data_IF_448170899664
#
_entry.id   IF_448170899664
#
_cell.length_a   1.000
_cell.length_b   1.000
_cell.length_c   1.000
_cell.angle_alpha   90.00
_cell.angle_beta   90.00
_cell.angle_gamma   90.00
#
_symmetry.space_group_name_H-M   'P 1'
#
loop_
_entity.id
_entity.type
_entity.pdbx_description
1 polymer ?
#
# COMPACT_ATOMS: atom_id res chain seq x y z
N UNK A 1 2.83 -2.84 -35.85
CA UNK A 1 2.92 -1.54 -35.69
C UNK A 1 2.11 -1.03 -34.81
N UNK A 2 2.14 -0.52 -34.09
CA UNK A 2 1.29 -0.16 -32.80
C UNK A 2 0.38 1.15 -33.47
N UNK A 3 -0.98 1.29 -33.64
CA UNK A 3 -1.78 1.71 -34.37
C UNK A 3 -1.65 3.59 -33.41
N UNK A 4 -1.14 3.34 -31.95
CA UNK A 4 -1.11 4.65 -31.16
C UNK A 4 -0.04 5.23 -31.43
N UNK A 5 1.54 4.43 -31.95
CA UNK A 5 2.51 5.19 -32.41
C UNK A 5 2.64 5.47 -33.82
N UNK A 6 1.66 5.28 -35.03
CA UNK A 6 1.45 5.55 -36.18
C UNK A 6 0.79 7.20 -35.81
N UNK A 7 -0.69 6.71 -34.84
CA UNK A 7 -1.28 7.84 -34.88
C UNK A 7 -0.02 9.20 -34.35
N UNK A 8 0.19 8.81 -33.45
CA UNK A 8 1.52 9.23 -32.67
C UNK A 8 2.18 10.28 -33.80
N UNK A 9 2.94 9.45 -34.65
CA UNK A 9 3.97 10.09 -35.74
C UNK A 9 3.01 10.61 -36.78
N UNK A 10 1.62 10.79 -37.13
CA UNK A 10 0.93 11.36 -38.08
C UNK A 10 1.05 12.74 -36.98
N UNK A 11 0.84 13.26 -36.04
CA UNK A 11 0.37 14.27 -35.34
C UNK A 11 -1.15 13.90 -34.79
N UNK A 12 -1.57 12.52 -34.90
CA UNK A 12 -3.37 12.63 -34.93
C UNK A 12 -3.62 12.96 -33.06
N UNK A 13 -2.12 12.39 -32.65
CA UNK A 13 -2.82 12.66 -31.09
C UNK A 13 -1.66 13.11 -30.43
N UNK A 14 -2.05 14.21 -29.20
CA UNK A 14 -1.33 14.82 -28.38
C UNK A 14 -0.24 14.25 -27.66
N UNK A 15 1.03 14.24 -27.32
CA UNK A 15 2.07 13.47 -26.01
C UNK A 15 0.98 13.23 -25.19
N UNK A 16 0.81 14.20 -24.38
CA UNK A 16 -0.39 13.62 -23.19
C UNK A 16 -1.33 12.51 -23.27
N UNK A 17 -1.76 12.57 -24.52
CA UNK A 17 -2.97 11.35 -24.75
C UNK A 17 -2.24 10.51 -25.57
N UNK A 18 -1.33 9.97 -25.97
CA UNK A 18 -0.53 9.29 -26.36
C UNK A 18 0.08 8.34 -24.64
N UNK A 19 0.74 9.32 -24.03
CA UNK A 19 1.12 8.66 -22.44
C UNK A 19 -0.16 8.10 -22.16
N UNK A 20 -1.22 8.31 -22.04
CA UNK A 20 -2.04 8.16 -21.18
C UNK A 20 -2.95 7.10 -21.65
N UNK A 21 -2.61 6.50 -22.98
CA UNK A 21 -3.10 5.81 -23.73
C UNK A 21 -2.27 4.25 -23.38
N UNK A 22 -0.80 4.62 -23.56
CA UNK A 22 0.22 3.40 -22.92
C UNK A 22 -0.39 3.50 -21.44
N UNK A 23 0.01 4.03 -20.73
CA UNK A 23 -0.14 3.71 -19.51
C UNK A 23 -1.40 3.52 -18.66
N UNK A 24 -2.31 3.47 -19.28
CA UNK A 24 -3.87 2.66 -19.54
C UNK A 24 -3.76 1.50 -19.60
N UNK A 25 -2.76 0.94 -21.02
CA UNK A 25 -2.74 -0.63 -21.53
C UNK A 25 -1.64 -0.91 -20.33
N UNK A 26 -0.76 -0.35 -19.70
CA UNK A 26 0.17 -0.60 -18.64
C UNK A 26 -0.76 -1.15 -17.56
N UNK A 27 -1.53 -0.67 -16.87
CA UNK A 27 -2.66 -0.67 -15.99
C UNK A 27 -3.55 -1.65 -16.50
N UNK A 28 -3.94 -1.98 -17.17
CA UNK A 28 -4.26 -3.26 -17.69
C UNK A 28 -3.78 -4.74 -18.09
N UNK A 29 -2.20 -4.44 -18.11
CA UNK A 29 -1.27 -5.90 -18.18
C UNK A 29 -0.67 -5.95 -16.96
N UNK A 30 -1.33 -5.35 -15.62
CA UNK A 30 -0.84 -5.88 -13.80
C UNK A 30 -1.16 -6.49 -13.87
N UNK A 31 0.06 -7.62 -13.44
CA UNK A 31 -0.20 -9.26 -12.80
C UNK A 31 1.23 -9.19 -11.83
N UNK A 32 0.92 -10.10 -11.00
CA UNK A 32 1.63 -10.38 -9.84
C UNK A 32 3.39 -10.92 -10.74
N UNK A 33 3.98 -10.41 -9.82
CA UNK A 33 5.41 -10.71 -10.06
C UNK A 33 6.10 -11.48 -9.16
N UNK A 34 7.30 -12.47 -9.19
CA UNK A 34 7.68 -13.24 -8.61
C UNK A 34 8.66 -12.26 -8.08
N UNK A 35 8.96 -11.08 -7.57
CA UNK A 35 9.65 -10.49 -6.65
C UNK A 35 9.52 -10.73 -5.63
N UNK A 36 10.34 -10.77 -4.59
CA UNK A 36 10.25 -11.32 -3.26
C UNK A 36 11.09 -9.75 -2.32
N UNK A 37 10.02 -9.98 -0.71
CA UNK A 37 11.11 -9.17 -0.32
C UNK A 37 11.33 -9.72 0.83
N UNK A 38 12.76 -9.34 1.54
CA UNK A 38 13.26 -10.72 2.43
C UNK A 38 14.37 -9.54 3.22
N UNK A 39 13.98 -9.85 4.55
CA UNK A 39 14.98 -9.50 5.55
C UNK A 39 15.94 -10.42 6.14
N UNK A 40 15.90 -11.36 5.61
CA UNK A 40 17.57 -12.59 5.52
C UNK A 40 18.48 -11.80 5.14
N UNK A 41 19.79 -11.60 5.43
CA UNK A 41 20.80 -11.28 5.14
C UNK A 41 21.36 -12.69 4.83
N UNK A 42 21.56 -13.29 3.59
CA UNK A 42 22.08 -14.64 3.57
C UNK A 42 23.70 -14.72 4.69
N UNK A 43 23.89 -15.88 6.07
CA UNK A 43 24.60 -15.71 6.28
C UNK A 43 25.66 -16.49 5.94
N UNK A 44 26.78 -16.01 5.20
CA UNK A 44 27.97 -16.40 4.32
C UNK A 44 28.13 -17.61 5.36
N UNK A 45 28.28 -18.37 4.10
CA UNK A 45 28.89 -20.01 4.66
C UNK A 45 30.11 -19.80 5.07
N UNK A 46 29.92 -20.61 6.17
CA UNK A 46 30.84 -20.71 7.41
C UNK A 46 30.21 -21.15 8.37
N UNK A 47 29.46 -22.84 8.71
CA UNK A 47 29.32 -23.51 9.34
C UNK A 47 28.93 -24.65 8.98
N UNK A 48 29.69 -25.73 9.11
CA UNK A 48 29.39 -27.23 9.16
C UNK A 48 28.04 -27.61 9.42
N UNK A 49 27.39 -27.80 8.89
CA UNK A 49 25.77 -28.69 9.23
C UNK A 49 25.09 -28.95 7.69
N UNK A 50 25.84 -30.19 7.18
CA UNK A 50 25.16 -31.03 6.31
C UNK A 50 23.55 -31.56 6.97
N UNK A 51 22.99 -31.25 7.42
CA UNK A 51 21.24 -31.75 7.49
C UNK A 51 20.18 -30.88 8.03
N UNK A 52 19.59 -30.58 6.80
CA UNK A 52 18.18 -31.02 6.34
C UNK A 52 18.08 -30.43 4.99
N UNK A 53 17.52 -31.42 4.46
CA UNK A 53 16.06 -30.69 2.93
C UNK A 53 15.76 -28.95 2.84
N UNK A 54 16.36 -28.39 2.71
CA UNK A 54 15.74 -26.69 2.28
C UNK A 54 14.79 -26.78 1.79
N UNK A 55 13.70 -27.40 2.14
CA UNK A 55 12.35 -27.21 1.54
C UNK A 55 11.54 -25.79 2.18
N UNK A 56 11.98 -24.62 1.15
CA UNK A 56 10.90 -23.64 1.34
C UNK A 56 11.03 -22.79 2.66
N UNK A 57 11.97 -22.25 3.42
CA UNK A 57 12.44 -20.75 4.50
C UNK A 57 11.61 -19.92 3.33
N UNK A 58 10.54 -19.48 4.10
CA UNK A 58 9.29 -18.77 4.01
C UNK A 58 9.75 -17.22 4.29
N UNK A 59 10.54 -16.72 2.41
CA UNK A 59 10.92 -15.51 2.85
C UNK A 59 10.48 -14.53 2.99
N UNK A 60 10.21 -13.94 4.23
CA UNK A 60 9.33 -12.81 4.23
C UNK A 60 9.71 -11.46 4.70
N UNK A 61 9.03 -9.88 4.53
CA UNK A 61 9.52 -9.28 4.67
C UNK A 61 9.73 -8.69 5.97
N UNK A 62 8.83 -9.01 7.11
CA UNK A 62 8.98 -8.88 8.45
C UNK A 62 8.19 -10.30 9.10
N UNK A 63 9.09 -10.35 10.51
CA UNK A 63 8.57 -11.46 11.31
C UNK A 63 7.28 -11.67 11.24
N UNK A 64 6.04 -10.92 11.78
CA UNK A 64 4.82 -10.73 11.77
C UNK A 64 4.17 -9.83 10.56
N UNK A 65 2.79 -9.64 10.69
CA UNK A 65 2.11 -9.40 9.41
C UNK A 65 2.67 -7.67 8.82
N UNK A 66 2.57 -8.07 7.68
CA UNK A 66 2.84 -5.89 7.56
C UNK A 66 1.82 -5.36 7.56
N UNK A 67 1.85 -4.57 8.22
CA UNK A 67 0.64 -3.80 8.50
C UNK A 67 0.39 -2.55 7.50
N UNK A 68 1.29 -1.14 6.91
CA UNK A 68 1.36 -0.38 6.43
C UNK A 68 2.75 -0.64 5.46
N UNK A 69 2.44 0.41 4.08
CA UNK A 69 3.56 0.18 2.86
C UNK A 69 3.18 2.28 2.46
N UNK A 70 4.53 2.76 2.98
CA UNK A 70 4.58 4.32 1.59
C UNK A 70 5.66 3.98 0.53
N UNK A 71 5.46 4.64 -0.12
CA UNK A 71 6.30 4.72 -1.35
C UNK A 71 6.97 6.43 -1.50
N UNK A 72 7.87 6.56 -1.67
CA UNK A 72 8.78 8.19 -2.16
C UNK A 72 8.35 8.67 -2.91
N UNK A 73 7.28 9.83 -2.94
CA UNK A 73 6.40 10.48 -3.43
C UNK A 73 7.29 11.20 -5.15
N UNK A 74 8.83 11.47 -4.30
CA UNK A 74 9.40 12.30 -5.10
C UNK A 74 10.33 11.42 -6.59
N UNK A 75 10.96 10.68 -6.14
CA UNK A 75 12.03 9.68 -6.88
C UNK A 75 10.75 8.59 -7.03
N UNK A 76 10.37 7.74 -6.33
CA UNK A 76 9.33 6.67 -6.08
C UNK A 76 10.00 5.38 -6.35
N UNK A 77 11.33 5.55 -5.53
CA UNK A 77 12.27 4.67 -5.53
C UNK A 77 12.66 4.03 -4.11
N UNK A 78 12.33 4.57 -2.91
CA UNK A 78 12.32 4.32 -1.72
C UNK A 78 10.91 4.06 -1.24
N UNK A 79 10.95 2.66 -0.91
CA UNK A 79 9.76 1.62 -0.39
C UNK A 79 9.56 1.99 1.34
N UNK A 80 8.75 1.98 2.28
CA UNK A 80 8.47 1.67 3.68
C UNK A 80 7.69 1.31 3.71
N UNK A 81 8.00 -0.32 5.11
CA UNK A 81 7.35 -0.60 5.44
C UNK A 81 7.47 -1.16 6.73
N UNK A 82 5.90 -1.19 7.70
CA UNK A 82 5.85 -0.98 9.01
C UNK A 82 5.15 -2.49 9.51
N UNK A 83 5.49 -3.21 10.32
CA UNK A 83 5.57 -4.58 10.94
C UNK A 83 4.52 -4.62 11.96
N UNK A 84 3.95 -5.25 11.86
CA UNK A 84 3.10 -5.47 13.37
C UNK A 84 3.97 -6.08 14.87
N UNK A 85 5.13 -6.33 14.05
CA UNK A 85 5.68 -6.75 15.46
C UNK A 85 6.98 -5.14 15.61
N UNK A 86 6.63 -4.58 15.35
CA UNK A 86 7.17 -2.88 15.82
C UNK A 86 8.14 -2.73 14.30
N UNK A 87 8.54 -3.51 14.19
CA UNK A 87 10.04 -3.60 12.99
C UNK A 87 9.83 -2.35 11.75
N UNK A 88 10.90 -1.26 11.16
CA UNK A 88 10.23 -0.38 9.95
C UNK A 88 11.59 -0.60 9.51
N UNK A 89 11.27 -1.42 7.95
CA UNK A 89 12.24 -0.83 6.91
C UNK A 89 12.15 -0.47 6.00
N UNK A 90 13.42 -0.08 5.46
CA UNK A 90 13.29 0.78 3.52
C UNK A 90 14.32 -0.28 2.86
N UNK A 91 12.95 -0.11 1.82
CA UNK A 91 13.52 -1.04 0.53
C UNK A 91 14.36 -0.03 -0.77
N UNK A 92 14.89 -0.09 -1.32
CA UNK A 92 15.53 0.21 -3.10
C UNK A 92 14.85 -0.74 -3.60
N UNK A 93 13.80 0.26 -4.46
CA UNK A 93 13.29 -0.36 -5.47
C UNK A 93 13.73 -0.82 -7.02
N UNK A 94 15.41 0.02 -6.87
CA UNK A 94 16.00 0.58 -8.16
C UNK A 94 17.22 -0.39 -8.00
N UNK A 95 17.52 -0.86 -6.73
CA UNK A 95 18.92 -1.19 -6.24
C UNK A 95 19.31 -3.11 -7.26
N UNK A 96 20.03 -2.34 -8.35
CA UNK A 96 20.55 -3.73 -8.99
C UNK A 96 21.55 -4.37 -8.41
N UNK A 97 22.06 -5.19 -8.43
CA UNK A 97 22.93 -6.01 -7.67
C UNK A 97 23.46 -7.16 -8.39
N UNK A 98 24.62 -7.31 -9.45
CA UNK A 98 24.93 -7.75 -10.44
C UNK A 98 25.80 -9.54 -9.86
N UNK A 99 24.94 -9.74 -8.01
CA UNK A 99 25.84 -10.86 -7.49
C UNK A 99 24.26 -11.08 -7.07
N UNK A 100 23.08 -10.67 -6.92
CA UNK A 100 21.90 -10.61 -6.66
C UNK A 100 20.57 -11.11 -7.29
N UNK A 101 20.00 -11.90 -7.35
CA UNK A 101 19.15 -12.53 -7.53
C UNK A 101 17.73 -11.05 -8.18
N UNK A 102 17.80 -10.70 -9.34
CA UNK A 102 17.12 -9.35 -9.72
C UNK A 102 15.23 -9.83 -9.07
N UNK A 103 14.72 -10.53 -8.50
CA UNK A 103 13.75 -10.99 -8.10
C UNK A 103 13.68 -10.70 -6.32
N UNK A 104 14.95 -10.66 -5.69
CA UNK A 104 15.06 -10.31 -4.57
C UNK A 104 15.01 -9.00 -3.98
N UNK A 105 14.30 -8.27 -3.31
CA UNK A 105 15.02 -6.67 -2.32
C UNK A 105 14.98 -6.86 -1.28
N UNK A 106 16.27 -6.53 -0.73
CA UNK A 106 16.81 -7.08 0.36
C UNK A 106 16.43 -5.38 1.53
N UNK A 107 16.51 -4.86 2.41
CA UNK A 107 15.81 -3.71 3.44
C UNK A 107 17.23 -3.30 3.01
N UNK A 108 17.37 -1.98 2.80
CA UNK A 108 18.89 -1.39 3.25
C UNK A 108 18.87 -0.95 4.29
N UNK A 109 18.09 -0.88 5.20
CA UNK A 109 17.86 -0.82 7.00
C UNK A 109 16.90 -1.19 7.39
N UNK A 110 17.19 -1.84 8.62
CA UNK A 110 15.55 -2.35 9.41
C UNK A 110 15.80 -2.25 10.61
N UNK A 111 15.01 -1.26 11.23
CA UNK A 111 15.32 -1.20 12.79
C UNK A 111 14.06 -2.15 13.47
N UNK A 112 14.61 -2.90 14.33
CA UNK A 112 13.71 -3.84 15.23
C UNK A 112 13.28 -3.01 16.69
N UNK A 113 12.68 -3.55 17.21
CA UNK A 113 11.78 -3.05 18.61
C UNK A 113 13.57 -2.79 19.35
N UNK A 114 13.29 -1.32 20.01
CA UNK A 114 14.21 -1.09 20.48
C UNK A 114 13.61 0.28 21.58
N UNK A 115 14.43 0.70 22.87
CA UNK A 115 13.77 1.61 23.69
C UNK A 115 13.60 3.01 22.70
N UNK A 116 13.95 3.25 21.99
CA UNK A 116 13.99 4.53 20.64
C UNK A 116 12.92 4.76 20.47
N UNK A 117 12.21 3.00 19.81
CA UNK A 117 11.75 3.19 19.12
C UNK A 117 10.04 2.19 19.03
N UNK A 118 9.11 2.35 18.25
CA UNK A 118 8.32 1.71 18.64
C UNK A 118 7.85 0.55 19.80
N UNK A 119 6.97 0.73 20.87
CA UNK A 119 6.76 -0.46 21.43
C UNK A 119 5.90 -1.53 21.37
N UNK A 120 4.84 -1.44 20.39
CA UNK A 120 4.03 -2.52 19.47
C UNK A 120 4.19 -1.99 18.37
N UNK A 121 2.73 -2.89 17.77
CA UNK A 121 2.99 -2.95 16.01
C UNK A 121 2.69 -1.45 15.24
N UNK A 122 2.77 -1.20 14.45
CA UNK A 122 2.61 -0.13 13.82
C UNK A 122 1.55 -0.34 13.11
N UNK A 123 0.83 0.46 12.83
CA UNK A 123 -0.96 0.69 12.69
C UNK A 123 -0.80 1.68 10.88
N UNK A 124 0.01 2.41 10.47
CA UNK A 124 -0.23 3.54 9.17
C UNK A 124 1.51 4.09 9.15
N UNK A 125 2.10 4.32 8.04
CA UNK A 125 3.21 4.84 7.93
C UNK A 125 3.13 6.12 6.88
N UNK A 126 3.94 7.02 6.67
CA UNK A 126 3.75 7.91 5.48
C UNK A 126 4.81 8.92 4.94
N UNK A 127 5.22 9.15 4.67
CA UNK A 127 6.09 9.78 3.92
C UNK A 127 6.26 11.54 4.60
N UNK A 128 7.00 12.39 5.04
CA UNK A 128 6.66 13.46 4.97
C UNK A 128 6.40 14.16 3.50
N UNK A 129 5.23 14.98 3.58
CA UNK A 129 4.53 15.37 1.55
C UNK A 129 6.22 16.24 1.23
N UNK A 130 6.61 17.05 2.19
CA UNK A 130 7.44 17.92 1.43
C UNK A 130 8.82 17.83 1.57
N UNK A 131 9.46 16.04 1.84
CA UNK A 131 10.57 16.23 2.25
C UNK A 131 10.91 14.16 2.56
N UNK A 132 11.46 14.03 0.89
CA UNK A 132 11.31 12.56 1.40
C UNK A 132 12.45 12.15 2.61
N UNK A 133 13.22 13.26 3.20
CA UNK A 133 13.87 12.67 4.24
C UNK A 133 13.78 12.22 5.65
N UNK A 134 11.99 12.67 5.61
CA UNK A 134 11.24 12.59 6.74
C UNK A 134 10.22 11.38 6.53
N UNK A 135 10.04 11.03 7.50
CA UNK A 135 8.45 9.90 7.32
C UNK A 135 7.63 10.07 9.12
N UNK A 136 6.62 9.93 8.95
CA UNK A 136 5.68 9.36 10.24
C UNK A 136 5.19 7.72 10.15
N UNK A 137 5.46 7.54 11.58
CA UNK A 137 5.00 6.34 11.89
C UNK A 137 3.69 6.20 13.12
N UNK A 138 2.67 5.81 12.84
CA UNK A 138 1.65 5.54 14.01
C UNK A 138 1.77 4.01 14.36
N UNK A 139 1.62 3.99 16.16
CA UNK A 139 1.54 2.66 16.61
C UNK A 139 0.20 2.70 17.99
N UNK A 140 0.14 1.08 18.08
CA UNK A 140 -1.15 0.60 18.79
C UNK A 140 -0.04 1.28 20.58
N UNK A 141 1.16 1.34 20.67
CA UNK A 141 1.57 2.21 21.71
C UNK A 141 1.15 3.29 21.93
N UNK A 142 0.16 4.32 21.30
CA UNK A 142 -0.51 5.42 21.66
C UNK A 142 0.43 6.67 21.34
N UNK A 143 1.42 6.01 20.02
CA UNK A 143 2.07 7.13 19.92
C UNK A 143 2.29 7.53 18.39
N UNK A 144 2.73 8.98 17.76
CA UNK A 144 2.97 9.03 16.49
C UNK A 144 4.70 9.73 16.64
N UNK A 145 5.23 8.66 15.71
CA UNK A 145 6.79 9.17 15.71
C UNK A 145 7.38 9.95 14.26
N UNK A 146 7.98 11.02 14.29
CA UNK A 146 8.23 11.48 13.04
C UNK A 146 10.24 10.60 13.17
N UNK A 147 10.43 10.22 11.78
CA UNK A 147 11.88 9.53 11.90
C UNK A 147 12.42 10.20 10.48
N UNK A 148 13.84 9.87 10.26
CA UNK A 148 14.94 10.09 9.78
C UNK A 148 14.92 8.79 8.43
N UNK A 149 14.58 9.14 7.29
CA UNK A 149 14.43 8.07 6.44
C UNK A 149 16.02 7.62 6.29
N UNK A 150 17.05 8.43 6.18
CA UNK A 150 18.84 8.19 6.35
C UNK A 150 18.89 7.04 7.07
N UNK A 151 18.29 7.34 8.65
CA UNK A 151 19.51 6.63 9.71
C UNK A 151 18.08 6.23 10.35
N UNK A 152 16.99 5.55 10.04
CA UNK A 152 15.84 5.40 10.46
C UNK A 152 15.47 5.76 12.04
N UNK A 153 16.52 6.82 12.75
CA UNK A 153 16.46 7.57 13.91
C UNK A 153 14.99 8.49 14.41
N UNK A 154 14.42 7.72 15.52
CA UNK A 154 13.37 9.18 15.81
C UNK A 154 13.42 9.97 16.34
N UNK A 155 12.93 11.26 15.48
CA UNK A 155 13.44 12.54 15.74
C UNK A 155 12.82 12.86 16.70
N UNK A 156 11.02 13.56 16.77
CA UNK A 156 10.13 13.37 17.73
C UNK A 156 9.40 12.22 17.84
N UNK A 157 8.65 11.97 19.22
CA UNK A 157 7.57 11.39 19.80
C UNK A 157 6.48 11.69 20.48
N UNK A 158 5.30 12.07 20.11
CA UNK A 158 4.12 12.34 20.50
C UNK A 158 2.99 11.34 21.11
N UNK A 159 2.97 11.26 22.32
CA UNK A 159 1.87 10.98 23.02
C UNK A 159 0.45 11.10 23.12
N UNK A 160 -0.13 10.54 22.63
CA UNK A 160 -2.07 11.12 22.21
C UNK A 160 -2.28 9.95 23.32
N UNK A 161 -2.65 9.24 24.44
CA UNK A 161 -2.26 8.72 25.06
C UNK A 161 -3.97 7.62 25.00
N UNK A 162 -3.77 7.29 23.54
CA UNK A 162 -4.88 6.58 22.84
C UNK A 162 -4.48 5.62 21.72
N UNK A 163 -5.01 4.64 21.30
CA UNK A 163 -4.06 3.54 20.33
C UNK A 163 -4.37 4.58 19.17
N UNK A 164 -3.35 5.32 18.29
CA UNK A 164 -3.38 5.54 16.38
C UNK A 164 -3.91 4.67 15.83
N UNK A 165 -5.11 4.79 15.11
CA UNK A 165 -5.62 4.04 13.90
C UNK A 165 -4.84 4.31 12.69
N UNK A 166 -4.75 5.23 12.45
CA UNK A 166 -4.19 6.40 11.33
C UNK A 166 -4.01 7.90 11.41
N UNK A 167 -2.89 8.00 10.51
CA UNK A 167 -2.56 9.66 10.46
C UNK A 167 -2.18 10.19 9.31
N UNK A 168 -2.45 11.23 9.15
CA UNK A 168 -2.44 12.03 7.50
C UNK A 168 -2.02 13.27 7.85
N UNK A 169 -1.53 14.02 6.66
CA UNK A 169 -1.00 15.48 6.81
C UNK A 169 -0.84 15.94 5.39
N UNK A 170 -1.05 16.87 5.59
CA UNK A 170 -1.94 17.69 4.07
C UNK A 170 -0.31 17.91 2.79
N UNK A 171 -0.77 17.41 1.71
CA UNK A 171 0.28 17.19 1.04
C UNK A 171 0.54 19.10 0.60
N UNK A 172 -0.40 19.86 0.47
CA UNK A 172 -0.18 21.84 0.29
C UNK A 172 -0.06 22.22 1.18
N UNK A 173 -0.25 21.88 2.23
CA UNK A 173 -0.77 23.20 3.55
C UNK A 173 1.03 23.78 4.12
N UNK A 174 0.51 25.07 4.62
CA UNK A 174 1.58 25.06 4.83
C UNK A 174 1.80 25.11 6.43
N UNK A 175 0.38 24.60 6.73
CA UNK A 175 0.73 24.45 8.69
C UNK A 175 1.33 22.99 8.74
N UNK A 176 2.18 22.69 9.60
CA UNK A 176 2.64 21.60 10.45
C UNK A 176 1.77 20.53 11.00
N UNK A 177 0.78 20.53 10.61
CA UNK A 177 -0.58 19.68 11.56
C UNK A 177 -0.35 18.30 10.82
N UNK A 178 -0.15 17.37 11.53
CA UNK A 178 -0.43 15.65 11.86
C UNK A 178 -2.35 15.45 12.08
N UNK A 179 -2.78 15.17 11.20
CA UNK A 179 -3.94 14.78 11.90
C UNK A 179 -4.47 13.12 11.92
N UNK A 180 -4.68 12.64 13.59
CA UNK A 180 -4.30 11.40 14.24
C UNK A 180 -5.69 11.22 14.05
N UNK A 181 -6.11 9.58 13.79
CA UNK A 181 -7.08 9.18 14.37
C UNK A 181 -6.97 8.27 15.30
N UNK A 182 -7.72 8.41 16.40
CA UNK A 182 -7.73 7.88 17.80
C UNK A 182 -8.73 6.86 18.07
N UNK A 183 -8.33 5.68 19.15
CA UNK A 183 -9.74 5.36 19.62
C UNK A 183 -10.71 6.31 20.34
N UNK A 184 -10.01 6.97 21.17
CA UNK A 184 -10.80 8.82 21.35
C UNK A 184 -12.00 8.98 19.77
N UNK A 185 -13.32 9.43 20.58
CA UNK A 185 -14.07 10.42 19.60
C UNK A 185 -13.61 11.22 19.23
N UNK A 186 -12.38 12.02 19.32
CA UNK A 186 -12.29 13.35 19.07
C UNK A 186 -10.86 13.06 17.97
N UNK A 187 -10.36 13.51 17.12
CA UNK A 187 -9.28 13.90 16.19
C UNK A 187 -8.28 14.44 16.87
N UNK A 188 -7.19 14.04 17.05
CA UNK A 188 -5.91 15.01 17.77
C UNK A 188 -5.16 15.65 16.03
N UNK A 189 -5.07 16.86 16.35
CA UNK A 189 -3.92 17.46 15.83
C UNK A 189 -2.58 17.75 16.84
N UNK A 190 -1.67 17.37 15.98
CA UNK A 190 -0.53 17.58 16.38
C UNK A 190 0.35 18.19 15.76
N UNK A 191 1.01 19.51 15.96
CA UNK A 191 1.69 20.67 15.89
C UNK A 191 2.79 19.98 15.80
N UNK A 192 3.46 19.65 14.33
CA UNK A 192 5.06 19.48 14.42
C UNK A 192 5.87 20.80 14.95
N UNK A 193 5.74 21.56 14.87
CA UNK A 193 6.90 22.64 15.03
C UNK A 193 6.66 22.90 16.17
N UNK A 194 5.76 23.36 17.14
CA UNK A 194 5.69 23.41 18.86
C UNK A 194 5.57 22.04 19.62
N UNK A 195 5.31 20.91 18.79
CA UNK A 195 5.17 19.59 20.05
C UNK A 195 4.19 19.67 20.48
N UNK A 196 3.10 20.41 20.21
CA UNK A 196 1.46 20.82 21.13
C UNK A 196 0.65 19.65 20.38
N UNK A 197 0.09 18.74 21.29
CA UNK A 197 -1.25 17.90 20.27
C UNK A 197 -2.32 18.62 21.31
N UNK A 198 -2.54 20.05 21.43
CA UNK A 198 -3.49 20.55 21.89
C UNK A 198 -4.85 20.50 21.19
N UNK A 199 -4.83 20.60 19.74
CA UNK A 199 -6.58 21.04 18.70
C UNK A 199 -6.60 19.44 19.19
N UNK A 200 -8.01 19.21 19.26
CA UNK A 200 -9.06 18.45 19.24
C UNK A 200 -10.31 18.87 18.54
N UNK A 201 -10.68 18.16 17.79
CA UNK A 201 -12.08 18.23 16.81
C UNK A 201 -13.08 17.49 17.07
N UNK A 202 -13.90 18.05 17.60
CA UNK A 202 -14.65 17.26 18.69
C UNK A 202 -16.15 17.03 17.86
N UNK A 203 -16.74 15.94 17.35
CA UNK A 203 -17.75 15.40 16.95
C UNK A 203 -18.32 14.49 16.64
N UNK A 204 -17.17 13.29 16.32
CA UNK A 204 -17.37 11.79 16.17
C UNK A 204 -17.84 11.45 17.79
N UNK A 205 -18.97 10.17 17.50
CA UNK A 205 -19.63 9.18 18.71
C UNK A 205 -19.12 8.24 19.22
N UNK A 206 -18.22 7.63 18.24
CA UNK A 206 -17.49 6.77 18.47
C UNK A 206 -15.45 6.89 17.53
N UNK A 207 -14.86 5.57 17.95
CA UNK A 207 -13.24 5.79 17.60
C UNK A 207 -13.44 6.42 16.14
N UNK A 208 -12.42 7.01 15.57
CA UNK A 208 -11.95 8.03 14.67
C UNK A 208 -11.17 6.58 13.82
N UNK A 209 -11.15 5.95 13.14
CA UNK A 209 -10.31 5.46 12.73
C UNK A 209 -9.79 5.56 11.35
N UNK A 210 -10.02 6.35 10.70
CA UNK A 210 -9.24 6.94 9.14
C UNK A 210 -9.63 8.65 8.55
N UNK A 211 -8.58 8.65 9.00
CA UNK A 211 -8.53 10.88 8.12
C UNK A 211 -7.85 10.69 7.00
N UNK A 212 -8.55 11.76 6.41
CA UNK A 212 -7.62 12.58 5.31
C UNK A 212 -7.33 13.35 5.03
N UNK A 213 -6.36 14.47 4.74
CA UNK A 213 -6.54 15.98 4.32
C UNK A 213 -6.69 15.98 2.75
N UNK A 214 -7.21 17.32 2.10
CA UNK A 214 -7.78 17.45 1.24
C UNK A 214 -6.71 17.86 0.59
N UNK A 215 -6.31 17.33 -0.72
CA UNK A 215 -5.52 17.61 -1.93
C UNK A 215 -5.36 19.21 -2.03
N UNK A 216 -6.41 19.73 -2.07
CA UNK A 216 -6.28 21.09 -2.76
C UNK A 216 -6.74 21.82 -1.75
N UNK A 217 -7.65 21.62 -0.81
CA UNK A 217 -8.27 22.82 0.36
C UNK A 217 -7.15 22.50 1.73
N UNK A 218 -5.78 23.28 2.25
CA UNK A 218 -5.07 23.42 2.87
C UNK A 218 -5.84 22.62 4.67
N UNK A 219 -6.89 23.63 4.40
CA UNK A 219 -7.36 23.30 5.99
C UNK A 219 -8.28 22.27 6.00
N UNK A 220 -8.63 21.66 5.20
CA UNK A 220 -10.04 20.72 5.10
C UNK A 220 -9.12 19.28 5.29
N UNK A 221 -9.89 18.79 6.26
CA UNK A 221 -10.44 17.32 6.57
C UNK A 221 -11.16 16.53 6.35
N UNK A 222 -11.14 15.04 5.92
CA UNK A 222 -11.98 14.24 6.17
C UNK A 222 -11.83 13.19 7.11
N UNK A 223 -12.44 12.56 8.16
CA UNK A 223 -12.57 11.57 9.04
C UNK A 223 -13.86 10.73 8.65
N UNK A 224 -13.58 9.33 8.85
CA UNK A 224 -13.88 8.12 9.26
C UNK A 224 -14.19 7.42 10.64
N UNK A 225 -15.46 7.55 11.46
CA UNK A 225 -15.12 6.21 12.79
C UNK A 225 -16.45 5.53 12.46
N UNK A 226 -16.43 4.37 13.59
CA UNK A 226 -17.05 3.49 14.18
C UNK A 226 -18.78 3.59 14.11
N UNK A 227 -18.63 4.92 14.38
CA UNK A 227 -20.18 5.65 14.41
C UNK A 227 -20.92 5.05 13.04
N UNK A 228 -19.99 5.17 12.45
CA UNK A 228 -20.85 4.98 10.78
C UNK A 228 -20.58 6.31 9.49
N UNK A 229 -20.15 7.54 10.50
CA UNK A 229 -20.33 8.56 9.84
C UNK A 229 -19.05 9.06 8.99
N UNK A 230 -18.55 9.99 8.18
CA UNK A 230 -17.75 10.55 7.58
C UNK A 230 -17.75 11.72 7.70
N UNK A 231 -17.11 12.81 8.31
CA UNK A 231 -17.15 14.21 8.69
C UNK A 231 -16.44 15.21 7.61
N UNK A 232 -16.64 16.09 7.40
CA UNK A 232 -15.57 17.51 7.15
C UNK A 232 -15.15 18.31 7.85
N UNK A 233 -13.94 18.90 8.21
CA UNK A 233 -13.77 19.46 9.43
C UNK A 233 -12.71 20.70 8.51
N UNK A 234 -12.80 21.95 8.68
CA UNK A 234 -12.31 23.08 8.81
C UNK A 234 -11.45 23.57 10.22
N UNK A 235 -10.37 22.94 10.18
CA UNK A 235 -9.11 23.40 11.30
C UNK A 235 -9.24 25.12 12.03
N UNK A 236 -9.58 25.87 11.26
CA UNK A 236 -9.29 27.45 11.19
C UNK A 236 -10.92 28.06 11.93
N UNK A 237 -11.86 27.35 11.89
CA UNK A 237 -13.33 27.48 12.57
C UNK A 237 -12.71 27.00 14.27
N UNK A 238 -13.90 27.62 15.26
CA UNK A 238 -13.60 27.06 16.21
C UNK A 238 -14.80 25.99 16.67
N UNK A 239 -16.04 25.90 15.79
CA UNK A 239 -16.75 24.60 15.44
C UNK A 239 -16.23 23.65 15.11
N UNK A 240 -15.16 23.75 14.04
CA UNK A 240 -14.37 23.25 13.34
C UNK A 240 -15.02 22.00 12.58
N UNK A 241 -16.18 21.39 13.16
CA UNK A 241 -17.18 20.43 11.79
C UNK A 241 -17.96 21.45 10.73
N UNK A 242 -17.75 21.02 9.54
CA UNK A 242 -18.34 21.53 8.10
C UNK A 242 -19.70 20.93 8.34
N UNK A 243 -19.81 19.23 8.02
CA UNK A 243 -20.89 18.94 8.46
C UNK A 243 -20.45 17.13 8.03
N UNK A 244 -21.38 15.99 7.86
CA UNK A 244 -21.26 14.43 7.89
C UNK A 244 -22.22 14.67 6.50
N UNK A 245 -21.65 13.30 5.82
CA UNK A 245 -21.97 12.76 4.85
C UNK A 245 -22.95 11.74 4.88
N UNK A 246 -23.95 11.40 4.07
CA UNK A 246 -25.45 10.71 4.21
C UNK A 246 -25.54 9.99 2.84
N UNK A 247 -25.41 8.52 3.15
CA UNK A 247 -25.49 7.42 2.25
C UNK A 247 -26.78 7.83 1.39
N UNK A 248 -28.16 8.39 1.16
CA UNK A 248 -29.09 8.53 1.39
C UNK A 248 -29.23 9.90 -0.23
N UNK A 249 -28.38 10.61 0.59
CA UNK A 249 -28.35 11.94 -0.05
C UNK A 249 -27.88 11.78 -1.54
N UNK A 250 -28.47 11.39 -2.44
CA UNK A 250 -27.81 11.48 -4.09
C UNK A 250 -27.73 12.71 -4.60
N UNK A 251 -28.71 14.00 -3.99
CA UNK A 251 -28.50 15.13 -4.44
C UNK A 251 -27.64 16.30 -3.99
N UNK A 252 -27.32 16.18 -2.89
CA UNK A 252 -26.28 16.71 -2.39
C UNK A 252 -27.11 18.01 -2.00
N UNK A 253 -26.18 18.99 -1.41
CA UNK A 253 -26.53 20.62 -0.96
C UNK A 253 -26.00 21.20 -2.41
N UNK A 254 -26.99 21.85 -3.18
CA UNK A 254 -26.77 22.73 -4.38
C UNK A 254 -26.08 24.33 -3.75
N UNK A 255 -24.55 24.89 -3.89
CA UNK A 255 -24.31 26.05 -3.25
C UNK A 255 -23.39 25.61 -2.12
N UNK A 256 -23.01 23.97 -1.52
CA UNK A 256 -22.47 23.39 -0.54
C UNK A 256 -20.70 24.01 -1.38
N UNK A 257 -20.05 24.58 -0.80
CA UNK A 257 -18.51 25.36 -0.87
C UNK A 257 -17.68 24.21 -0.99
N UNK A 258 -18.33 23.07 -0.31
CA UNK A 258 -17.07 22.12 0.44
C UNK A 258 -16.78 22.59 1.52
N UNK A 259 -17.07 23.64 1.90
CA UNK A 259 -16.34 24.56 3.33
C UNK A 259 -17.90 24.92 3.78
N UNK A 260 -19.04 24.51 3.76
CA UNK A 260 -20.26 24.28 5.32
C UNK A 260 -20.67 25.88 5.33
N UNK A 261 -20.89 26.31 4.07
CA UNK A 261 -22.00 27.69 4.01
C UNK A 261 -23.49 27.48 4.07
N UNK A 262 -23.30 26.42 3.90
CA UNK A 262 -25.29 26.48 3.33
C UNK A 262 -25.92 25.24 4.25
N UNK A 263 -26.76 26.09 5.69
CA UNK A 263 -27.96 25.57 5.97
C UNK A 263 -28.77 23.68 6.20
N UNK A 264 -27.71 23.14 5.79
CA UNK A 264 -28.47 21.35 6.56
C UNK A 264 -27.07 21.05 7.88
N UNK A 265 -28.32 20.77 9.03
CA UNK A 265 -28.32 20.64 10.41
C UNK A 265 -26.86 19.62 10.46
N UNK A 266 -25.79 20.00 11.36
CA UNK A 266 -24.73 18.76 11.53
C UNK A 266 -25.31 18.02 12.21
N UNK A 267 -25.72 17.33 12.03
CA UNK A 267 -25.83 15.86 12.95
C UNK A 267 -26.64 14.97 12.49
N UNK A 268 -26.99 14.78 11.23
CA UNK A 268 -28.08 13.42 10.65
C UNK A 268 -27.05 12.84 9.39
N UNK A 269 -26.71 11.97 9.71
CA UNK A 269 -26.26 11.42 8.12
C UNK A 269 -25.36 9.95 8.18
N UNK A 270 -25.79 9.40 8.23
CA UNK A 270 -24.58 8.05 8.20
C UNK A 270 -24.23 7.90 6.21
N UNK A 271 -22.71 7.81 6.26
CA UNK A 271 -22.01 7.38 5.10
C UNK A 271 -22.24 6.09 5.03
N UNK A 272 -21.97 5.36 5.95
CA UNK A 272 -21.90 3.55 6.01
C UNK A 272 -23.04 3.16 6.95
N UNK A 273 -23.79 1.80 6.85
CA UNK A 273 -24.21 1.21 7.67
C UNK A 273 -23.88 0.80 9.15
N UNK A 274 -22.31 0.71 9.62
CA UNK A 274 -21.35 0.09 10.06
C UNK A 274 -19.93 1.32 10.20
N UNK A 275 -18.82 0.72 10.83
CA UNK A 275 -17.34 1.16 10.63
C UNK A 275 -17.18 1.66 9.58
N UNK A 276 -16.76 2.94 9.55
CA UNK A 276 -15.48 3.49 8.32
C UNK A 276 -14.46 3.61 8.45
N UNK A 277 -13.86 2.85 8.10
CA UNK A 277 -12.43 2.22 8.30
C UNK A 277 -11.41 2.51 6.75
N UNK A 278 -11.96 3.35 6.42
CA UNK A 278 -10.91 3.80 5.17
C UNK A 278 -11.46 5.23 4.16
N UNK A 279 -11.01 6.32 4.41
CA UNK A 279 -11.48 7.36 3.96
C UNK A 279 -10.24 7.81 2.66
N UNK A 280 -10.48 8.67 1.20
CA UNK A 280 -9.43 8.92 0.54
C UNK A 280 -10.29 9.91 -0.04
N UNK A 281 -9.32 10.73 -0.76
CA UNK A 281 -9.81 11.71 -1.50
C UNK A 281 -9.45 11.42 -3.17
N UNK A 282 -9.86 11.74 -3.85
CA UNK A 282 -9.27 11.81 -5.34
C UNK A 282 -8.03 13.03 -5.46
N UNK A 283 -7.21 12.71 -6.18
CA UNK A 283 -6.21 13.65 -6.47
C UNK A 283 -6.69 15.24 -7.15
N UNK A 284 -7.87 15.30 -7.69
CA UNK A 284 -8.06 16.75 -7.58
C UNK A 284 -9.13 17.03 -6.84
N UNK A 285 -9.38 16.72 -5.47
CA UNK A 285 -9.89 16.97 -4.59
C UNK A 285 -11.77 16.88 -4.29
N UNK A 286 -12.06 16.80 -5.88
CA UNK A 286 -13.52 16.55 -6.82
C UNK A 286 -14.37 15.52 -5.93
N UNK A 287 -13.61 14.17 -5.51
CA UNK A 287 -14.50 13.00 -4.90
C UNK A 287 -13.70 12.36 -3.57
N UNK A 288 -14.78 11.99 -2.75
CA UNK A 288 -14.06 11.29 -1.60
C UNK A 288 -14.66 9.73 -1.83
N UNK A 289 -13.59 8.81 -1.58
CA UNK A 289 -14.03 7.33 -1.31
C UNK A 289 -14.18 6.99 -0.49
N UNK A 290 -14.97 6.01 0.38
CA UNK A 290 -14.92 5.52 1.80
C UNK A 290 -15.40 4.49 1.83
N UNK A 291 -15.05 3.48 2.88
CA UNK A 291 -15.07 2.12 2.34
C UNK A 291 -15.88 1.77 4.11
N UNK A 292 -16.58 0.87 4.13
CA UNK A 292 -17.01 0.59 5.90
C UNK A 292 -17.49 -1.20 5.75
N UNK A 293 -17.61 -1.58 7.05
CA UNK A 293 -18.06 -2.72 7.20
C UNK A 293 -19.03 -3.28 6.40
N UNK A 294 -20.27 -2.48 6.51
CA UNK A 294 -21.26 -2.65 5.19
C UNK A 294 -20.57 -3.33 4.08
N UNK A 295 -19.92 -3.71 3.84
CA UNK A 295 -19.14 -4.47 2.53
C UNK A 295 -19.70 -3.55 1.27
N UNK A 296 -19.64 -1.95 1.74
CA UNK A 296 -19.61 -0.94 0.84
C UNK A 296 -18.67 0.03 0.09
N UNK A 297 -17.95 -0.34 -0.78
CA UNK A 297 -17.45 1.19 -1.08
C UNK A 297 -18.52 2.41 -1.91
N UNK A 298 -18.38 3.64 -1.11
CA UNK A 298 -19.38 4.67 -1.71
C UNK A 298 -18.09 6.17 -2.39
N UNK A 299 -18.87 6.51 -3.01
CA UNK A 299 -17.82 7.69 -3.74
C UNK A 299 -18.83 8.75 -3.54
N UNK A 300 -18.51 9.89 -3.69
CA UNK A 300 -18.98 11.24 -2.84
C UNK A 300 -18.42 12.35 -4.00
N UNK A 301 -19.70 13.50 -4.02
CA UNK A 301 -18.75 14.46 -4.56
C UNK A 301 -18.58 15.47 -3.76
N UNK A 302 -17.74 15.81 -3.52
CA UNK A 302 -16.61 17.02 -2.13
C UNK A 302 -17.86 18.23 -2.42
N UNK A 303 -17.89 19.08 -3.81
CA UNK A 303 -18.51 20.23 -4.01
C UNK A 303 -19.85 19.78 -3.27
N UNK A 304 -20.85 18.87 -3.05
CA UNK A 304 -22.31 18.80 -3.32
C UNK A 304 -22.50 17.94 -2.18
N UNK A 305 -21.80 17.34 -1.85
CA UNK A 305 -21.50 16.33 -0.69
C UNK A 305 -22.54 14.87 -1.03
N UNK A 306 -22.93 14.84 -2.12
CA UNK A 306 -23.54 14.18 -2.75
C UNK A 306 -22.84 12.92 -3.12
N UNK A 307 -24.17 11.34 -2.62
CA UNK A 307 -23.42 10.00 -3.22
C UNK A 307 -23.87 9.80 -4.59
N UNK A 308 -22.58 9.32 -5.06
CA UNK A 308 -22.79 9.43 -6.40
C UNK A 308 -23.29 7.97 -7.03
N UNK A 309 -23.80 7.16 -5.87
CA UNK A 309 -24.63 6.01 -6.47
C UNK A 309 -23.85 4.60 -7.11
N UNK A 310 -22.36 5.33 -7.02
CA UNK A 310 -21.34 4.49 -7.74
C UNK A 310 -21.97 2.69 -7.51
N UNK A 311 -22.06 1.73 -7.96
CA UNK A 311 -22.18 0.53 -7.79
C UNK A 311 -21.12 -0.59 -7.77
N UNK A 312 -20.25 -0.75 -6.79
CA UNK A 312 -19.27 -2.14 -6.66
C UNK A 312 -19.43 -3.46 -6.47
N UNK A 313 -20.79 -3.70 -6.32
CA UNK A 313 -21.15 -5.37 -6.55
C UNK A 313 -21.17 -5.96 -5.30
N UNK A 314 -21.14 -7.21 -5.01
CA UNK A 314 -21.25 -7.76 -3.68
C UNK A 314 -19.70 -8.26 -3.09
N UNK A 315 -18.74 -8.61 -4.14
CA UNK A 315 -17.26 -9.35 -3.79
C UNK A 315 -16.52 -7.85 -3.08
N UNK A 316 -17.08 -6.92 -2.51
CA UNK A 316 -16.14 -6.21 -1.49
C UNK A 316 -16.11 -6.99 -0.09
N UNK A 317 -15.12 -7.24 0.59
CA UNK A 317 -15.24 -7.81 2.05
C UNK A 317 -14.29 -6.49 2.42
N UNK A 318 -14.69 -6.28 3.53
CA UNK A 318 -14.54 -5.44 4.71
C UNK A 318 -15.17 -5.77 6.43
N UNK A 319 -13.86 -5.97 7.01
CA UNK A 319 -14.51 -6.70 8.49
C UNK A 319 -13.61 -6.60 9.72
N UNK A 320 -12.63 -5.50 9.06
CA UNK A 320 -11.67 -5.51 10.19
C UNK A 320 -11.52 -4.87 10.64
N UNK A 321 -11.60 -3.78 11.83
CA UNK A 321 -10.80 -2.74 12.45
C UNK A 321 -10.05 -1.54 12.11
N UNK A 322 -9.16 -2.08 11.34
CA UNK A 322 -7.36 -1.60 10.44
C UNK A 322 -8.23 -0.55 9.26
N UNK A 323 -7.14 0.09 9.15
CA UNK A 323 -7.48 1.15 8.79
C UNK A 323 -7.52 0.37 7.37
N UNK A 324 -8.01 0.77 6.31
CA UNK A 324 -7.95 0.25 4.61
C UNK A 324 -8.19 1.27 3.79
N UNK A 325 -7.46 1.51 3.28
CA UNK A 325 -7.13 2.96 2.45
C UNK A 325 -7.40 2.28 1.25
N UNK A 326 -8.34 2.46 0.25
CA UNK A 326 -8.63 2.20 -1.29
C UNK A 326 -7.30 3.16 -2.05
N UNK A 327 -6.76 2.52 -2.87
CA UNK A 327 -5.87 3.01 -3.90
C UNK A 327 -6.27 3.76 -4.81
N UNK A 328 -6.41 5.30 -5.52
CA UNK A 328 -6.93 5.54 -6.58
C UNK A 328 -5.35 5.65 -7.52
N UNK A 329 -5.68 5.50 -8.86
CA UNK A 329 -4.70 6.03 -9.67
C UNK A 329 -4.50 7.15 -9.45
N UNK A 330 -3.11 7.74 -9.94
CA UNK A 330 -2.95 8.72 -10.76
C UNK A 330 -3.66 9.76 -11.88
N UNK A 331 -4.14 10.84 -11.97
CA UNK A 331 -5.25 11.22 -13.32
C UNK A 331 -3.77 11.47 -14.47
N UNK A 332 -2.92 11.76 -14.13
CA UNK A 332 -1.62 11.48 -14.93
C UNK A 332 -1.45 10.34 -16.09
N UNK A 333 -2.01 8.90 -15.39
CA UNK A 333 -1.30 8.02 -15.84
C UNK A 333 -3.20 7.18 -16.68
N UNK A 334 -3.92 7.58 -16.14
CA UNK A 334 -5.59 7.16 -16.55
C UNK A 334 -6.23 8.29 -17.49
N UNK A 335 -7.31 8.08 -18.18
CA UNK A 335 -8.04 8.83 -19.43
C UNK A 335 -8.76 9.77 -18.06
N UNK A 336 -8.94 10.95 -18.49
CA UNK A 336 -9.73 12.34 -17.70
C UNK A 336 -11.08 11.69 -16.76
N UNK A 337 -11.77 10.95 -17.43
CA UNK A 337 -13.12 10.32 -17.08
C UNK A 337 -13.56 8.95 -16.55
N UNK A 338 -12.10 8.30 -16.85
CA UNK A 338 -12.08 6.67 -16.06
C UNK A 338 -11.00 6.57 -14.68
N UNK A 339 -11.85 7.25 -13.74
CA UNK A 339 -10.74 6.76 -12.84
C UNK A 339 -10.67 5.79 -12.02
N UNK A 340 -9.92 5.07 -11.69
CA UNK A 340 -9.50 3.88 -11.53
C UNK A 340 -9.26 3.81 -9.83
N UNK A 341 -9.96 2.78 -9.38
CA UNK A 341 -10.03 2.61 -7.95
C UNK A 341 -9.67 0.51 -7.64
N UNK A 342 -8.33 0.90 -7.02
CA UNK A 342 -7.62 -0.59 -6.39
C UNK A 342 -8.85 -0.54 -5.04
N UNK A 343 -9.45 -1.52 -4.54
CA UNK A 343 -9.20 -2.10 -3.22
C UNK A 343 -8.56 -3.46 -2.94
N UNK A 344 -8.31 -3.16 -1.65
CA UNK A 344 -8.19 -4.44 -1.03
C UNK A 344 -8.61 -5.66 -0.57
N UNK A 345 -8.89 -6.52 -0.96
CA UNK A 345 -9.57 -7.38 -0.62
C UNK A 345 -9.26 -8.33 -0.09
N UNK A 346 -9.28 -9.19 1.06
CA UNK A 346 -8.41 -9.91 1.83
C UNK A 346 -7.50 -10.95 0.76
N UNK A 347 -8.46 -11.98 -0.08
CA UNK A 347 -7.13 -12.95 -0.93
C UNK A 347 -7.07 -12.30 -2.56
N UNK A 348 -7.60 -10.79 -3.07
CA UNK A 348 -7.07 -10.41 -3.99
C UNK A 348 -7.09 -8.51 -3.82
N UNK A 349 -6.73 -8.16 -5.02
CA UNK A 349 -7.17 -6.82 -4.90
C UNK A 349 -7.86 -6.73 -6.46
N UNK A 350 -9.00 -6.22 -5.87
CA UNK A 350 -9.89 -5.37 -6.89
C UNK A 350 -10.19 -4.46 -7.81
N UNK A 351 -10.11 -4.32 -8.67
CA UNK A 351 -9.70 -2.91 -9.75
C UNK A 351 -11.04 -2.65 -10.38
N UNK A 352 -11.75 -1.59 -10.21
CA UNK A 352 -12.78 -1.12 -10.28
C UNK A 352 -12.76 -0.05 -11.33
N UNK A 353 -13.45 0.49 -12.20
CA UNK A 353 -13.88 1.96 -12.70
C UNK A 353 -14.95 2.97 -11.87
N UNK A 354 -13.96 3.68 -10.94
CA UNK A 354 -14.76 4.36 -9.93
C UNK A 354 -16.29 4.76 -10.15
N UNK A 355 -16.49 5.65 -10.64
CA UNK A 355 -17.75 6.17 -11.13
C UNK A 355 -18.83 5.22 -11.68
N UNK A 356 -18.62 4.38 -12.14
CA UNK A 356 -19.78 3.38 -12.53
C UNK A 356 -19.55 2.14 -11.22
N UNK A 357 -18.62 2.15 -10.66
CA UNK A 357 -18.14 0.85 -10.31
C UNK A 357 -17.92 -0.52 -10.56
N UNK A 358 -17.68 -0.78 -12.23
CA UNK A 358 -17.35 -2.11 -13.23
C UNK A 358 -16.28 -2.49 -12.46
N UNK A 359 -16.30 -3.86 -12.31
CA UNK A 359 -15.64 -4.68 -11.94
C UNK A 359 -14.58 -4.68 -13.13
N UNK A 360 -13.21 -4.09 -13.27
CA UNK A 360 -12.24 -4.51 -14.65
C UNK A 360 -11.48 -5.75 -14.22
N UNK A 361 -10.76 -5.54 -13.16
CA UNK A 361 -9.82 -7.04 -12.77
C UNK A 361 -9.90 -7.35 -11.16
N UNK A 362 -9.19 -8.76 -11.65
CA UNK A 362 -9.04 -9.32 -10.12
C UNK A 362 -7.69 -9.40 -10.21
N UNK A 363 -7.04 -8.91 -9.03
CA UNK A 363 -5.14 -9.39 -8.93
C UNK A 363 -5.23 -10.28 -7.88
N UNK A 364 -4.28 -11.29 -8.45
CA UNK A 364 -4.75 -12.23 -7.14
C UNK A 364 -3.14 -12.58 -7.37
N UNK A 365 -2.51 -13.16 -6.14
CA UNK A 365 -1.12 -13.87 -5.75
C UNK A 365 -0.78 -15.18 -6.59
N UNK A 366 0.50 -15.33 -6.85
CA UNK A 366 0.55 -16.37 -7.81
C UNK A 366 0.55 -17.56 -6.47
N UNK A 367 0.09 -18.50 -7.59
CA UNK A 367 -0.55 -19.57 -6.53
C UNK A 367 -1.75 -19.92 -5.90
N UNK A 368 -2.49 -18.88 -6.34
CA UNK A 368 -4.14 -19.41 -6.21
C UNK A 368 -4.57 -20.15 -5.09
N UNK A 369 -5.17 -19.08 -4.13
CA UNK A 369 -5.90 -19.25 -3.06
C UNK A 369 -5.66 -18.65 -1.90
N UNK A 370 -6.28 -18.80 -0.44
CA UNK A 370 -6.14 -18.23 0.43
C UNK A 370 -4.99 -18.61 1.23
N UNK A 371 -3.87 -18.38 1.00
CA UNK A 371 -2.79 -19.05 1.99
C UNK A 371 -3.41 -18.47 3.38
N UNK A 372 -3.57 -20.08 4.11
CA UNK A 372 -2.79 -20.06 4.92
C UNK A 372 -1.65 -19.85 5.86
N UNK A 373 -1.08 -18.58 6.17
CA UNK A 373 0.38 -18.71 6.52
C UNK A 373 0.38 -18.83 8.13
N UNK A 374 1.43 -19.78 8.45
CA UNK A 374 1.34 -19.53 10.26
C UNK A 374 2.80 -19.26 10.61
N UNK A 375 2.37 -17.90 11.02
CA UNK A 375 3.23 -16.87 11.64
C UNK A 375 3.54 -17.39 12.73
N UNK A 376 5.45 -17.35 12.97
CA UNK A 376 5.79 -18.15 14.51
C UNK A 376 6.21 -16.75 14.96
N UNK A 377 4.78 -16.31 15.97
CA UNK A 377 5.33 -15.15 17.14
C UNK A 377 6.02 -15.30 18.45
N UNK A 378 6.50 -15.62 18.81
CA UNK A 378 7.26 -15.73 19.98
C UNK A 378 7.21 -17.11 20.18
N UNK A 379 6.73 -18.17 21.44
CA UNK A 379 6.89 -19.08 21.60
C UNK A 379 5.73 -19.35 21.20
N UNK A 380 4.66 -19.27 20.34
CA UNK A 380 3.16 -20.06 19.48
C UNK A 380 3.83 -19.68 18.50
N UNK A 381 2.45 -20.62 17.78
CA UNK A 381 2.34 -20.89 15.74
C UNK A 381 1.06 -19.94 16.16
N UNK A 382 1.03 -18.95 14.54
CA UNK A 382 -0.56 -18.22 15.02
C UNK A 382 -0.93 -18.97 13.26
N UNK A 383 -1.57 -19.27 13.35
CA UNK A 383 -2.52 -19.05 11.60
C UNK A 383 -3.22 -18.38 11.40
N UNK A 384 -2.69 -17.42 10.89
CA UNK A 384 -3.20 -16.20 10.09
C UNK A 384 -3.84 -16.33 8.68
N UNK A 385 -5.28 -16.04 8.44
CA UNK A 385 -5.48 -15.48 7.14
C UNK A 385 -5.08 -14.65 6.36
N UNK A 386 -4.36 -14.87 5.35
CA UNK A 386 -3.68 -13.66 4.28
C UNK A 386 -4.35 -12.65 3.99
N UNK A 387 -4.22 -11.81 4.52
CA UNK A 387 -5.31 -10.32 4.16
C UNK A 387 -4.30 -9.54 3.01
N UNK A 388 -4.71 -8.51 2.26
CA UNK A 388 -4.26 -7.34 2.26
C UNK A 388 -4.48 -6.50 2.78
N UNK A 389 -3.47 -5.47 3.27
CA UNK A 389 -3.52 -4.24 4.57
C UNK A 389 -3.04 -3.82 4.42
N UNK A 390 -2.49 -2.82 3.41
CA UNK A 390 -2.03 -1.83 3.10
C UNK A 390 -1.62 -2.08 1.71
N UNK A 391 -1.88 -0.89 0.36
CA UNK A 391 -1.05 -0.63 -1.24
C UNK A 391 -0.53 0.76 -1.36
N UNK A 392 0.74 0.92 -2.24
CA UNK A 392 1.03 1.95 -2.30
C UNK A 392 1.35 1.64 -4.10
N UNK A 393 1.13 3.31 -4.58
CA UNK A 393 1.48 3.33 -5.86
C UNK A 393 2.86 3.63 -5.70
N UNK A 394 3.39 3.48 -7.39
CA UNK A 394 4.81 3.67 -7.59
C UNK A 394 4.68 5.06 -9.07
N UNK A 395 4.41 6.01 -9.04
CA UNK A 395 4.04 7.08 -10.32
C UNK A 395 4.28 6.67 -11.07
N UNK A 396 6.19 6.95 -11.61
CA UNK A 396 6.58 6.76 -12.22
C UNK A 396 6.88 5.57 -13.18
N UNK A 397 6.39 4.29 -13.10
CA UNK A 397 6.60 3.35 -13.47
C UNK A 397 4.94 2.24 -13.81
N UNK A 398 4.29 2.95 -13.54
CA UNK A 398 2.96 2.03 -13.23
C UNK A 398 2.93 0.54 -12.22
N UNK A 399 3.53 1.03 -11.96
CA UNK A 399 3.39 -0.70 -10.63
C UNK A 399 2.70 -0.51 -9.23
N UNK A 400 2.21 -0.83 -8.57
CA UNK A 400 1.63 -1.28 -7.52
C UNK A 400 1.87 -2.15 -6.17
N UNK A 401 1.99 -2.05 -5.20
CA UNK A 401 2.95 -2.75 -3.78
C UNK A 401 1.49 -2.62 -3.55
N UNK A 402 1.95 -4.05 -2.72
CA UNK A 402 0.38 -5.09 -1.47
C UNK A 402 1.22 -5.28 -0.23
N UNK A 403 0.98 -4.76 0.87
CA UNK A 403 1.06 -5.15 2.34
C UNK A 403 0.46 -6.41 2.28
N UNK A 404 0.84 -7.34 3.04
CA UNK A 404 0.01 -8.58 3.69
C UNK A 404 0.38 -9.19 4.95
N UNK A 405 -1.01 -9.73 5.83
CA UNK A 405 -1.08 -10.09 6.91
C UNK A 405 -0.05 -11.34 7.29
N UNK A 406 0.08 -12.04 6.28
CA UNK A 406 1.74 -13.08 6.35
C UNK A 406 2.62 -12.61 6.73
N UNK A 407 3.28 -11.21 6.55
CA UNK A 407 4.69 -10.57 6.52
C UNK A 407 5.08 -10.33 4.86
N UNK A 408 4.29 -10.87 4.10
CA UNK A 408 5.21 -10.50 2.72
C UNK A 408 4.48 -9.12 2.04
N UNK A 409 5.42 -8.72 1.35
CA UNK A 409 5.13 -7.64 0.23
C UNK A 409 5.32 -8.23 -0.93
N UNK A 410 4.55 -7.79 -1.66
CA UNK A 410 3.82 -8.55 -3.17
C UNK A 410 3.54 -7.29 -3.90
N UNK A 411 4.77 -7.46 -5.38
CA UNK A 411 4.73 -6.48 -6.52
C UNK A 411 3.45 -6.61 -7.42
N UNK A 412 3.38 -5.64 -7.89
CA UNK A 412 2.08 -6.01 -9.23
C UNK A 412 2.58 -4.85 -10.16
N UNK A 413 3.51 -5.68 -11.25
CA UNK A 413 4.21 -4.93 -12.57
C UNK A 413 3.44 -5.17 -13.49
N UNK A 414 3.12 -4.22 -14.78
CA UNK A 414 2.85 -4.56 -16.15
C UNK A 414 3.75 -5.38 -16.91
N UNK A 415 2.95 -6.44 -17.20
CA UNK A 415 3.67 -7.28 -18.18
C UNK A 415 3.21 -7.41 -20.00
N UNK A 416 3.96 -6.64 -20.78
CA UNK A 416 3.75 -6.26 -22.20
C UNK A 416 3.99 -8.01 -22.30
N UNK A 417 3.34 -8.25 -24.18
CA UNK A 417 3.68 -9.23 -24.96
C UNK A 417 5.29 -9.63 -25.04
N UNK A 418 5.77 -8.81 -25.31
CA UNK A 418 7.43 -8.48 -25.86
C UNK A 418 7.95 -8.60 -24.78
N UNK A 419 7.48 -8.58 -23.35
CA UNK A 419 8.25 -9.21 -22.13
C UNK A 419 7.78 -10.83 -21.88
N UNK A 420 6.64 -11.06 -22.50
CA UNK A 420 6.34 -12.66 -22.33
C UNK A 420 7.14 -13.30 -23.26
N UNK A 421 7.86 -12.69 -24.52
CA UNK A 421 8.25 -13.30 -25.50
C UNK A 421 9.75 -13.13 -24.99
N UNK A 422 10.14 -12.65 -24.24
CA UNK A 422 11.77 -12.11 -23.84
C UNK A 422 11.67 -13.24 -22.58
N UNK A 423 10.56 -13.38 -21.57
CA UNK A 423 11.23 -14.52 -20.36
C UNK A 423 10.85 -15.65 -21.27
N UNK A 424 10.00 -16.22 -22.30
CA UNK A 424 10.14 -17.30 -23.03
C UNK A 424 11.62 -17.57 -23.18
N UNK A 425 11.82 -17.11 -24.14
CA UNK A 425 13.40 -16.84 -25.11
C UNK A 425 14.34 -16.99 -23.70
N UNK A 426 14.39 -16.83 -22.55
CA UNK A 426 15.37 -16.34 -21.82
C UNK A 426 15.32 -18.18 -21.02
N UNK A 427 13.92 -18.50 -20.75
CA UNK A 427 13.79 -20.01 -20.14
C UNK A 427 13.53 -20.84 -20.81
N UNK A 428 13.89 -20.66 -22.52
CA UNK A 428 14.61 -22.06 -23.55
C UNK A 428 15.79 -21.99 -23.07
N UNK A 429 16.71 -20.73 -22.96
CA UNK A 429 18.02 -20.54 -23.04
C UNK A 429 18.85 -21.34 -21.72
N UNK A 430 18.07 -21.27 -20.46
CA UNK A 430 18.41 -22.03 -19.19
C UNK A 430 18.21 -23.13 -19.21
N UNK A 431 16.98 -23.88 -19.79
CA UNK A 431 16.83 -25.02 -20.28
C UNK A 431 17.91 -25.74 -21.42
N UNK A 432 18.22 -24.72 -21.89
CA UNK A 432 18.83 -25.44 -23.19
C UNK A 432 20.44 -25.57 -21.94
N UNK A 433 21.04 -24.28 -21.27
CA UNK A 433 22.15 -24.77 -20.71
C UNK A 433 22.24 -25.81 -19.53
N UNK A 434 20.83 -25.86 -18.63
CA UNK A 434 20.80 -27.39 -18.14
C UNK A 434 20.86 -28.30 -18.80
N UNK A 435 20.16 -28.45 -19.80
CA UNK A 435 20.61 -30.06 -20.55
C UNK A 435 22.06 -30.09 -20.77
N UNK A 436 22.51 -29.07 -21.31
CA UNK A 436 23.96 -29.01 -21.77
C UNK A 436 25.12 -29.49 -20.62
N UNK A 437 25.21 -29.15 -19.24
CA UNK A 437 25.10 -28.83 -17.88
C UNK A 437 24.83 -30.87 -17.27
N UNK A 438 23.60 -31.32 -17.35
CA UNK A 438 23.59 -32.35 -17.14
C UNK A 438 24.43 -33.45 -18.38
N UNK A 439 24.23 -33.47 -19.56
CA UNK A 439 25.05 -33.75 -20.32
C UNK A 439 26.85 -34.19 -19.88
N UNK A 440 27.03 -32.92 -19.70
CA UNK A 440 28.70 -32.90 -19.01
C UNK A 440 28.75 -33.60 -18.08
N UNK A 441 27.84 -33.30 -17.00
CA UNK A 441 28.22 -33.97 -15.56
C UNK A 441 27.57 -35.66 -15.35
N UNK A 442 26.79 -36.58 -16.57
CA UNK A 442 27.18 -37.36 -16.97
C UNK A 442 28.02 -38.28 -18.02
N UNK A 443 29.04 -37.65 -18.64
CA UNK A 443 29.88 -37.81 -19.25
C UNK A 443 30.74 -37.79 -18.23
N UNK A 444 31.40 -36.78 -17.16
CA UNK A 444 32.55 -36.64 -16.35
C UNK A 444 31.89 -38.29 -15.31
N UNK A 445 30.82 -38.74 -15.20
CA UNK A 445 30.51 -39.75 -14.21
C UNK A 445 30.72 -41.24 -14.72
N UNK A 446 30.44 -41.08 -16.40
CA UNK A 446 31.01 -42.09 -16.93
C UNK A 446 32.73 -42.27 -16.73
N UNK A 447 33.42 -41.11 -16.95
CA UNK A 447 34.81 -41.01 -16.78
C UNK A 447 35.27 -41.79 -15.57
N UNK A 448 34.35 -40.99 -14.67
CA UNK A 448 34.99 -41.60 -12.96
C UNK A 448 34.75 -43.40 -13.14
N UNK A 449 33.59 -43.59 -13.47
CA UNK A 449 33.05 -44.95 -13.32
C UNK A 449 34.15 -45.70 -14.22
N UNK A 450 34.79 -45.20 -15.38
CA UNK A 450 35.91 -46.16 -15.98
C UNK A 450 36.81 -46.34 -15.64
N UNK A 451 37.40 -45.42 -15.08
CA UNK A 451 38.74 -45.21 -14.23
C UNK A 451 38.63 -46.00 -12.63
N UNK A 452 37.42 -46.47 -11.80
CA UNK A 452 37.28 -46.69 -10.92
C UNK A 452 37.43 -48.06 -11.37
N UNK A 453 37.00 -48.68 -12.06
CA UNK A 453 37.06 -50.21 -12.60
C UNK A 453 38.46 -50.40 -13.18
N UNK A 454 39.48 -50.05 -13.42
CA UNK A 454 40.33 -50.40 -14.27
C UNK A 454 41.12 -50.97 -12.80
N UNK A 455 41.93 -51.52 -12.26
CA UNK A 455 42.69 -52.52 -11.71
C UNK A 455 44.04 -52.05 -12.00
N UNK A 456 44.70 -51.41 -11.94
CA UNK A 456 46.24 -50.99 -11.94
C UNK A 456 47.20 -51.89 -11.24
N UNK A 457 47.39 -52.97 -12.50
CA UNK A 457 48.68 -53.53 -11.88
C UNK A 457 50.19 -53.07 -12.09
N UNK A 458 50.78 -53.01 -10.83
CA UNK A 458 52.45 -52.29 -11.41
C UNK A 458 52.77 -53.71 -11.46
N UNK A 459 53.31 -53.62 -12.75
CA UNK A 459 54.58 -54.76 -12.88
C UNK A 459 55.94 -55.20 -12.41
#
# INVERSE_FOLDING_TARGET
>A
MNASLLNRSLGVSAPQEFQREQTTTLLHALQPTSTRFTNQIKRTASDDDKTTNDDGVNTVAHAAGVSSIAIDKFEGRYLLSGGSDSSISIWDLEAWSETSDPSIYRPLESVQRTSSQHRFGITHLSYYPFDSLAFLSSSYDHTVKIHSSETLTSSATFNLESIVYSHDMSPIAQHLLVACATQNPTIRLVDLNSGASSHALVGHSGAVVSVAWSPVDDYILASGGTDGTVRFWDIRRSASELGVLDMEDAVGIHGYDGKGTSARPRGRGKAHSGVVNGVVWSEDGRHLVTTGHDQRVRVWNTDTGANTLASFGPLVKNSHLSALIPLIAPKSLVPPTKDILFFPNPSEILVYEMFEGKLMRRLRPQGGGIAISTIKAGSGQRTVKNRTTSLAWRADNVEVYSAHADGTIRAWKPQTIEDKIADAEEEAEIEAAEQDNKKKRQGLEDIFQGLTKKRITFS
#
